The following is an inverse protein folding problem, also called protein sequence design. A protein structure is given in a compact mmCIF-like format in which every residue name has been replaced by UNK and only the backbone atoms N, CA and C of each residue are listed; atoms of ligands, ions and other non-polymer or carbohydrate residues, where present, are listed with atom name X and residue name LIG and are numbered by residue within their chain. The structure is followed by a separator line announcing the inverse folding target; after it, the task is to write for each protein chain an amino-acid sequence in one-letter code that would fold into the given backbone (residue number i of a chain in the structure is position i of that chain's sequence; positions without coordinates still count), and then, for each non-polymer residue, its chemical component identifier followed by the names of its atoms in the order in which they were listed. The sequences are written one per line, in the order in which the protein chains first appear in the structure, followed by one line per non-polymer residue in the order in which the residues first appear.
data_IF_352581578567
#
_entry.id   IF_352581578567
#
_cell.length_a   1.000
_cell.length_b   1.000
_cell.length_c   1.000
_cell.angle_alpha   90.00
_cell.angle_beta   90.00
_cell.angle_gamma   90.00
#
_symmetry.space_group_name_H-M   'P 1'
#
loop_
_entity.id
_entity.type
_entity.pdbx_description
1 polymer ?
#
# COMPACT_ATOMS: atom_id res chain seq x y z
N UNK A 1 1.38 14.27 9.40
CA UNK A 1 0.58 13.56 9.07
C UNK A 1 1.30 12.68 8.22
N UNK A 2 1.02 11.21 8.47
CA UNK A 2 1.50 9.97 7.64
C UNK A 2 0.36 9.11 7.89
N UNK A 3 -0.30 8.43 6.37
CA UNK A 3 -1.50 8.11 6.48
C UNK A 3 -0.13 6.99 4.79
N UNK A 4 -0.72 5.36 5.09
CA UNK A 4 0.31 4.54 4.68
C UNK A 4 -0.07 3.25 4.47
N UNK A 5 -0.78 2.84 3.47
CA UNK A 5 -1.84 1.58 3.15
C UNK A 5 -1.66 1.49 1.94
N UNK A 6 -1.50 -0.23 2.06
CA UNK A 6 -2.03 -1.27 0.83
C UNK A 6 -3.47 -1.95 0.63
N UNK A 7 -3.43 -2.12 -0.55
CA UNK A 7 -4.12 -4.16 -0.34
C UNK A 7 -3.65 -4.76 -1.07
N UNK A 8 -4.00 -5.88 -0.72
CA UNK A 8 -3.47 -7.43 -1.61
C UNK A 8 -4.50 -8.13 -1.56
N UNK A 9 -4.93 -8.35 -2.80
CA UNK A 9 -5.75 -9.50 -3.76
C UNK A 9 -5.71 -11.18 -3.21
N UNK A 10 -5.53 -10.97 -2.03
CA UNK A 10 -5.62 -12.29 -1.10
C UNK A 10 -6.33 -12.66 0.27
N UNK A 11 -7.11 -13.58 0.12
CA UNK A 11 -7.63 -13.93 1.54
C UNK A 11 -6.79 -13.54 2.83
N UNK A 12 -7.25 -13.10 3.94
CA UNK A 12 -7.03 -12.67 5.57
C UNK A 12 -5.56 -13.90 5.81
N UNK A 13 -5.78 -15.10 5.84
CA UNK A 13 -4.85 -16.04 6.01
C UNK A 13 -3.54 -16.25 5.28
N UNK A 14 -3.57 -15.96 4.12
CA UNK A 14 -2.76 -16.32 3.00
C UNK A 14 -2.05 -14.66 3.24
N UNK A 15 -2.92 -13.46 3.31
CA UNK A 15 -1.99 -12.14 3.36
C UNK A 15 -0.73 -12.30 4.28
N UNK A 16 -1.57 -12.55 5.59
CA UNK A 16 -0.62 -12.54 6.86
C UNK A 16 0.50 -13.47 7.04
N UNK A 17 0.37 -15.39 6.02
CA UNK A 17 1.36 -15.97 5.71
C UNK A 17 2.50 -14.50 4.81
N UNK A 18 1.85 -14.19 3.83
CA UNK A 18 2.66 -13.70 3.05
C UNK A 18 3.92 -12.69 3.78
N UNK A 19 2.73 -11.92 4.46
CA UNK A 19 3.67 -10.86 5.31
C UNK A 19 4.98 -11.33 5.92
N UNK A 20 4.45 -12.52 6.90
CA UNK A 20 5.32 -12.87 7.71
C UNK A 20 6.60 -13.55 7.17
N UNK A 21 6.71 -14.17 6.03
CA UNK A 21 7.18 -14.99 4.48
C UNK A 21 7.97 -13.56 4.59
N UNK A 22 7.75 -12.31 3.92
CA UNK A 22 7.98 -11.29 3.27
C UNK A 22 9.02 -10.43 4.62
N UNK A 23 8.57 -9.95 5.82
CA UNK A 23 8.98 -9.58 6.96
C UNK A 23 10.25 -10.87 7.83
N UNK A 24 10.57 -11.83 7.05
CA UNK A 24 10.79 -12.63 7.37
C UNK A 24 11.24 -13.30 9.23
N UNK A 25 9.99 -13.04 9.70
CA UNK A 25 10.01 -13.00 11.15
C UNK A 25 8.72 -13.77 11.23
N UNK A 26 8.29 -14.73 12.38
CA UNK A 26 7.39 -15.55 13.48
C UNK A 26 6.15 -14.29 13.39
N UNK A 27 5.65 -13.76 12.99
CA UNK A 27 4.52 -12.78 13.52
C UNK A 27 3.28 -13.56 14.06
N UNK A 28 2.75 -13.17 15.28
CA UNK A 28 2.32 -13.58 16.15
C UNK A 28 1.39 -12.10 15.78
N UNK A 29 -0.39 -12.50 14.97
CA UNK A 29 -1.21 -11.32 14.93
C UNK A 29 -1.92 -10.84 16.27
N UNK A 30 -2.35 -9.99 17.07
CA UNK A 30 -3.31 -9.88 17.92
C UNK A 30 -4.48 -9.49 17.60
N UNK A 31 -5.64 -9.92 17.34
CA UNK A 31 -6.93 -9.72 17.55
C UNK A 31 -7.25 -8.43 18.29
N UNK A 32 -7.38 -7.30 17.20
CA UNK A 32 -7.93 -5.99 18.19
C UNK A 32 -9.11 -5.72 17.74
N UNK A 33 -9.48 -4.56 18.11
CA UNK A 33 -11.15 -4.36 17.99
C UNK A 33 -11.65 -4.03 16.49
N UNK A 34 -12.80 -4.46 16.62
CA UNK A 34 -13.27 -4.31 14.92
C UNK A 34 -12.74 -5.63 14.07
N UNK A 35 -12.52 -6.75 14.88
CA UNK A 35 -12.11 -8.19 13.90
C UNK A 35 -10.35 -7.67 12.75
N UNK A 36 -10.02 -6.56 13.79
CA UNK A 36 -8.45 -6.33 12.68
C UNK A 36 -7.76 -7.33 13.41
N UNK A 37 -6.49 -7.51 12.92
CA UNK A 37 -5.31 -8.00 13.17
C UNK A 37 -4.41 -6.93 13.49
N UNK A 38 -3.78 -6.83 14.71
CA UNK A 38 -2.38 -6.05 14.89
C UNK A 38 -0.91 -6.60 14.63
N UNK A 39 0.08 -6.28 14.47
CA UNK A 39 1.17 -6.06 14.56
C UNK A 39 1.95 -5.12 14.69
N UNK A 40 2.59 -4.66 15.42
CA UNK A 40 3.00 -3.26 16.03
C UNK A 40 2.29 -2.08 15.51
N UNK A 41 2.40 -1.33 14.76
CA UNK A 41 1.60 -0.44 14.15
C UNK A 41 1.03 -0.31 12.59
N UNK A 42 0.71 -2.38 12.62
CA UNK A 42 -0.61 -2.27 11.26
C UNK A 42 -1.43 -3.23 11.61
N UNK A 43 -2.30 -2.60 11.13
CA UNK A 43 -3.62 -3.06 11.54
C UNK A 43 -3.96 -4.20 9.93
N UNK A 44 -4.65 -4.88 9.69
CA UNK A 44 -4.60 -6.28 8.78
C UNK A 44 -6.19 -6.70 9.41
N UNK A 45 -7.18 -6.56 7.77
CA UNK A 45 -8.12 -6.79 7.72
C UNK A 45 -8.64 -7.27 6.24
N UNK A 46 -9.94 -8.06 6.45
CA UNK A 46 -10.25 -8.68 4.75
C UNK A 46 -11.14 -8.28 4.67
N UNK A 47 -11.70 -7.43 3.96
CA UNK A 47 -12.98 -6.35 3.48
C UNK A 47 -13.93 -7.16 2.51
N UNK A 48 -15.29 -6.99 2.35
CA UNK A 48 -16.26 -7.72 1.59
C UNK A 48 -15.91 -7.57 -0.05
N UNK A 49 -14.89 -6.67 -0.56
CA UNK A 49 -14.59 -6.57 -2.12
C UNK A 49 -13.72 -7.90 -2.08
N UNK A 50 -13.01 -8.54 -1.25
CA UNK A 50 -12.19 -9.92 -1.18
C UNK A 50 -10.66 -9.48 -1.79
N UNK A 51 -10.26 -8.23 -0.83
CA UNK A 51 -9.00 -7.52 -0.78
C UNK A 51 -8.63 -7.50 0.93
N UNK A 52 -7.30 -8.22 1.09
CA UNK A 52 -6.89 -8.05 2.89
C UNK A 52 -6.28 -6.29 2.51
N UNK A 53 -6.29 -5.75 3.37
CA UNK A 53 -5.72 -4.44 4.11
C UNK A 53 -4.50 -4.12 4.85
N UNK A 54 -3.83 -3.28 4.65
CA UNK A 54 -2.70 -3.29 5.75
C UNK A 54 -2.80 -1.60 5.70
N UNK A 55 -3.13 -0.96 6.87
CA UNK A 55 -3.21 -0.23 7.58
C UNK A 55 -2.05 0.46 8.20
N UNK A 56 -0.68 1.25 8.31
CA UNK A 56 0.55 1.61 9.37
C UNK A 56 -0.20 2.88 9.66
N UNK A 57 -0.31 2.35 10.92
CA UNK A 57 -0.72 3.94 11.83
C UNK A 57 -0.07 4.85 12.06
N UNK A 58 1.43 4.64 11.90
CA UNK A 58 2.06 5.39 12.11
C UNK A 58 3.25 5.71 10.64
N UNK A 59 2.99 5.32 9.36
CA UNK A 59 3.22 5.44 8.16
C UNK A 59 4.76 5.36 8.00
N UNK A 60 5.21 4.53 8.16
CA UNK A 60 6.78 3.96 8.21
C UNK A 60 7.59 2.83 7.84
N UNK A 61 6.05 1.39 8.30
CA UNK A 61 6.34 0.47 7.44
C UNK A 61 7.06 -0.10 6.16
N UNK A 62 6.39 0.84 5.11
CA UNK A 62 6.26 0.57 4.06
C UNK A 62 6.98 1.44 2.95
N UNK A 63 6.96 3.03 3.55
CA UNK A 63 7.60 3.74 2.92
C UNK A 63 9.26 3.79 2.52
N UNK A 64 8.87 4.17 1.08
CA UNK A 64 10.55 4.12 0.37
C UNK A 64 10.78 2.74 0.18
N UNK A 65 9.75 2.10 0.12
CA UNK A 65 10.14 0.33 -0.46
C UNK A 65 10.02 0.42 -1.88
N UNK A 66 11.34 -0.33 -2.73
CA UNK A 66 11.15 -0.49 -4.06
C UNK A 66 10.27 -1.43 -3.92
N UNK A 67 9.64 -0.91 -6.21
CA UNK A 67 9.19 -1.81 -6.80
C UNK A 67 9.49 -3.30 -6.65
N UNK A 68 10.74 -3.44 -6.35
CA UNK A 68 11.40 -4.85 -6.32
C UNK A 68 11.05 -5.35 -5.25
N UNK A 69 10.76 -4.90 -4.20
CA UNK A 69 10.42 -5.08 -3.18
C UNK A 69 9.03 -5.90 -2.80
N UNK A 70 8.25 -4.89 -2.99
CA UNK A 70 6.66 -5.29 -3.72
C UNK A 70 6.25 -6.42 -4.34
N UNK A 71 7.38 -6.55 -5.46
CA UNK A 71 6.86 -7.50 -6.52
C UNK A 71 7.30 -8.79 -5.95
N UNK A 72 8.50 -8.65 -5.10
CA UNK A 72 9.21 -10.07 -4.28
C UNK A 72 7.37 -10.57 -3.34
N UNK A 73 7.02 -9.38 -2.63
CA UNK A 73 5.87 -9.62 -1.61
C UNK A 73 4.55 -10.14 -2.60
N UNK A 74 4.30 -9.56 -3.51
CA UNK A 74 2.85 -10.05 -4.20
C UNK A 74 3.25 -11.01 -5.08
N UNK A 75 4.24 -11.42 -5.91
CA UNK A 75 4.71 -12.66 -6.50
C UNK A 75 3.63 -12.33 -7.80
N UNK A 76 3.00 -13.11 -7.53
CA UNK A 76 1.66 -13.77 -8.82
C UNK A 76 0.24 -12.70 -8.52
N UNK A 77 0.05 -12.28 -7.77
CA UNK A 77 -1.15 -11.44 -6.64
C UNK A 77 -1.32 -10.31 -7.47
N UNK A 78 -2.27 -9.71 -6.49
CA UNK A 78 -2.12 -8.00 -7.36
C UNK A 78 -2.27 -6.84 -5.70
N UNK A 79 -1.63 -6.08 -5.78
CA UNK A 79 -1.72 -4.82 -4.80
C UNK A 79 -1.59 -3.54 -4.90
N UNK A 80 -2.44 -3.23 -4.59
CA UNK A 80 -2.27 -1.23 -4.49
C UNK A 80 -1.74 -0.72 -3.21
N UNK A 81 -0.54 0.29 -3.31
CA UNK A 81 0.22 0.92 -2.11
C UNK A 81 0.02 1.91 -2.38
N UNK A 82 -0.67 3.04 -1.47
CA UNK A 82 -0.13 4.51 -1.48
C UNK A 82 0.04 4.49 0.11
N UNK A 83 0.84 6.19 -0.43
CA UNK A 83 1.78 6.64 0.63
C UNK A 83 1.36 8.12 0.73
N UNK A 84 1.01 8.81 1.54
CA UNK A 84 1.91 10.68 2.00
C UNK A 84 1.70 11.14 3.01
N UNK A 85 2.37 11.96 3.21
CA UNK A 85 3.21 12.93 4.11
C UNK A 85 2.44 14.38 3.89
N UNK A 86 2.78 14.93 5.65
CA UNK A 86 2.46 16.61 5.44
C UNK A 86 3.46 17.13 4.40
N UNK A 87 4.79 16.74 4.77
CA UNK A 87 6.42 17.20 3.73
C UNK A 87 6.05 17.37 2.34
N UNK A 88 4.91 16.85 1.85
CA UNK A 88 4.28 16.78 0.46
C UNK A 88 4.77 15.62 -0.13
N UNK A 89 5.69 14.50 0.68
CA UNK A 89 5.71 13.31 -0.04
C UNK A 89 4.79 12.51 -0.50
N UNK A 90 5.12 11.96 -1.37
CA UNK A 90 3.78 10.52 -2.00
C UNK A 90 4.33 9.76 -2.54
N UNK A 91 3.93 8.09 -2.43
CA UNK A 91 4.47 7.45 -3.42
C UNK A 91 3.26 6.43 -3.46
N UNK A 92 3.16 5.72 -4.92
CA UNK A 92 2.10 5.07 -5.49
C UNK A 92 2.26 3.51 -6.25
N UNK A 93 1.93 2.29 -5.87
CA UNK A 93 2.40 1.57 -6.20
C UNK A 93 1.12 0.39 -7.00
N UNK A 94 0.90 0.45 -8.20
CA UNK A 94 -0.19 -0.86 -8.49
C UNK A 94 0.40 -1.94 -9.19
N UNK A 95 0.35 -3.22 -9.00
CA UNK A 95 1.01 -4.32 -9.29
C UNK A 95 -0.81 -5.01 -9.58
N UNK A 96 -0.76 -5.75 -11.04
CA UNK A 96 -1.60 -6.05 -11.41
C UNK A 96 -1.20 -7.74 -11.80
N UNK A 97 -1.73 -9.12 -11.26
CA UNK A 97 -1.18 -10.34 -11.70
C UNK A 97 0.50 -10.28 -11.64
N UNK A 98 1.51 -9.99 -10.65
CA UNK A 98 2.65 -9.60 -10.86
C UNK A 98 2.89 -9.06 -11.71
N UNK A 99 2.40 -8.10 -12.17
CA UNK A 99 2.94 -7.06 -13.45
C UNK A 99 3.13 -5.63 -12.56
N UNK A 100 3.85 -5.22 -12.70
CA UNK A 100 4.38 -3.79 -12.37
C UNK A 100 3.40 -2.64 -13.37
N UNK A 101 2.15 -2.16 -13.09
CA UNK A 101 1.10 -1.42 -13.92
C UNK A 101 1.70 0.30 -13.74
N UNK A 102 1.63 0.94 -12.20
CA UNK A 102 1.85 1.94 -11.82
C UNK A 102 3.00 1.76 -10.56
N UNK A 103 3.94 3.08 -11.03
CA UNK A 103 4.78 3.47 -9.84
C UNK A 103 4.91 4.97 -9.51
N UNK A 104 4.23 5.59 -8.80
CA UNK A 104 4.60 7.32 -8.54
C UNK A 104 5.56 7.04 -7.32
N UNK A 105 6.91 8.03 -7.11
CA UNK A 105 7.34 8.95 -5.87
C UNK A 105 7.52 10.06 -6.05
N UNK A 106 7.25 10.89 -5.76
CA UNK A 106 7.21 12.31 -5.20
C UNK A 106 8.13 12.56 -4.06
N UNK A 107 9.33 12.92 -3.93
CA UNK A 107 9.94 13.52 -2.78
C UNK A 107 10.66 14.80 -3.34
N UNK A 108 10.66 16.25 -2.63
CA UNK A 108 10.91 17.34 -2.83
C UNK A 108 12.25 17.50 -2.58
N UNK A 109 13.17 17.06 -1.27
CA UNK A 109 13.98 17.27 -0.79
C UNK A 109 15.34 15.98 -1.65
N UNK A 110 14.51 14.83 -2.31
CA UNK A 110 15.24 14.29 -2.92
C UNK A 110 14.42 13.79 -4.80
N UNK A 111 14.93 14.87 -5.37
CA UNK A 111 14.08 14.78 -6.62
C UNK A 111 14.65 13.55 -7.13
N UNK A 112 15.91 12.80 -7.13
CA UNK A 112 16.46 12.14 -8.19
C UNK A 112 15.80 10.86 -8.21
N UNK A 113 14.95 10.45 -6.50
CA UNK A 113 14.31 9.57 -6.65
C UNK A 113 12.60 9.51 -7.20
N UNK A 114 12.36 10.33 -7.52
CA UNK A 114 10.94 10.80 -8.49
C UNK A 114 10.77 9.67 -9.34
N UNK A 115 10.31 8.70 -9.61
CA UNK A 115 9.44 8.16 -10.40
C UNK A 115 8.45 8.53 -10.96
N UNK A 116 8.11 8.38 -12.26
CA UNK A 116 6.91 8.61 -12.73
C UNK A 116 6.49 7.63 -13.69
N UNK A 117 5.77 6.30 -13.76
CA UNK A 117 5.99 5.30 -14.39
C UNK A 117 4.80 4.75 -14.91
N UNK A 118 3.75 4.46 -15.77
CA UNK A 118 2.73 4.08 -16.50
C UNK A 118 1.72 4.46 -16.02
N UNK A 119 0.54 4.11 -15.94
CA UNK A 119 -0.87 4.49 -15.50
C UNK A 119 -2.30 3.70 -15.06
N UNK A 120 -2.60 3.69 -14.67
CA UNK A 120 -3.80 2.75 -14.55
C UNK A 120 -5.24 3.37 -14.91
N UNK A 121 -6.10 2.03 -14.37
CA UNK A 121 -7.65 2.40 -15.39
C UNK A 121 -8.11 3.96 -14.19
N UNK A 122 -8.13 3.84 -13.26
CA UNK A 122 -8.38 5.05 -12.55
C UNK A 122 -7.91 6.60 -12.74
N UNK A 123 -6.33 6.82 -13.10
CA UNK A 123 -6.02 7.84 -13.92
C UNK A 123 -6.76 8.27 -15.13
N UNK A 124 -7.62 7.19 -15.77
CA UNK A 124 -8.48 7.71 -16.91
C UNK A 124 -9.49 9.15 -16.97
N UNK A 125 -9.86 9.45 -15.26
CA UNK A 125 -10.79 10.29 -14.96
C UNK A 125 -9.96 11.23 -13.68
N UNK A 126 -8.83 10.56 -13.19
CA UNK A 126 -8.61 11.02 -12.00
C UNK A 126 -6.93 10.91 -12.06
N UNK A 127 -6.44 12.09 -12.87
CA UNK A 127 -4.86 11.79 -12.85
C UNK A 127 -3.75 11.86 -11.78
N UNK A 128 -2.53 10.86 -11.60
CA UNK A 128 -1.96 11.20 -10.42
C UNK A 128 -0.62 12.27 -11.07
N UNK A 129 -1.09 13.09 -10.71
CA UNK A 129 0.10 14.09 -11.10
C UNK A 129 1.25 14.97 -9.59
N UNK A 130 0.38 14.83 -8.50
CA UNK A 130 1.10 15.22 -7.64
C UNK A 130 0.60 14.39 -6.24
N UNK A 131 1.12 14.97 -5.05
CA UNK A 131 0.73 14.44 -3.73
C UNK A 131 -0.74 14.63 -3.35
N UNK A 132 -1.11 15.70 -3.75
CA UNK A 132 -2.90 15.55 -3.05
C UNK A 132 -3.50 14.18 -4.23
N UNK A 133 -2.91 14.50 -5.43
CA UNK A 133 -3.74 13.14 -6.04
C UNK A 133 -3.56 11.91 -5.50
N UNK A 134 -3.03 11.62 -5.02
CA UNK A 134 -2.55 10.38 -3.95
C UNK A 134 -2.87 10.47 -3.00
N UNK A 135 -2.73 11.72 -2.19
CA UNK A 135 -4.02 11.83 -0.72
C UNK A 135 -5.17 11.13 -1.18
N UNK A 136 -5.96 12.03 -2.45
CA UNK A 136 -7.29 11.67 -2.63
C UNK A 136 -7.95 9.94 -3.08
N UNK A 137 -6.68 9.79 -3.60
CA UNK A 137 -6.66 8.47 -4.27
C UNK A 137 -6.97 7.36 -3.03
N UNK A 138 -5.87 7.78 -2.17
CA UNK A 138 -5.70 6.85 -0.86
C UNK A 138 -7.39 6.84 0.06
N UNK A 139 -7.84 8.09 -0.05
CA UNK A 139 -8.56 8.56 0.73
C UNK A 139 -9.73 7.82 0.14
N UNK A 140 -10.29 8.20 -1.16
CA UNK A 140 -11.33 7.17 -1.53
C UNK A 140 -11.18 5.97 -2.18
N UNK A 141 -10.42 5.04 -2.46
CA UNK A 141 -10.06 4.09 -3.27
C UNK A 141 -9.51 2.78 -1.48
N UNK A 142 -8.52 3.22 -0.80
CA UNK A 142 -7.40 2.63 0.42
C UNK A 142 -8.35 3.15 1.77
N UNK A 143 -9.18 3.71 1.70
CA UNK A 143 -9.66 3.96 3.47
C UNK A 143 -11.57 4.06 3.85
N UNK A 144 -12.03 4.00 2.63
CA UNK A 144 -13.36 3.96 2.64
C UNK A 144 -14.06 2.52 3.30
N UNK A 145 -14.34 2.62 4.93
CA UNK A 145 -15.02 1.52 5.87
C UNK A 145 -13.53 0.70 6.18
N UNK A 146 -12.50 1.35 6.35
CA UNK A 146 -11.39 0.50 7.17
C UNK A 146 -11.75 0.91 8.81
#
# INVERSE_FOLDING_TARGET
MRVCCFKINLSLEEAKNRYCDWMNEGIEFELGEYEKYIDKSIQIAEMEDGWTYFVDVKGEAFFGLSNESWMKFVRDSSVIYAYYDDDFNAELIVIKNGTLIREFSLYEDEPVANVDFGAFEYEVSSPIEDWNDVANFLEKELLFNI
#
